data_IF_567552805324
#
_entry.id   IF_567552805324
#
_cell.length_a   1.000
_cell.length_b   1.000
_cell.length_c   1.000
_cell.angle_alpha   90.00
_cell.angle_beta   90.00
_cell.angle_gamma   90.00
#
_symmetry.space_group_name_H-M   'P 1'
#
loop_
_entity.id
_entity.type
_entity.pdbx_description
1 polymer ?
#
# COMPACT_ATOMS: atom_id res chain seq x y z
N UNK A 1 72.27 -27.62 22.97
CA UNK A 1 71.70 -27.57 23.99
C UNK A 1 70.98 -26.33 24.88
N UNK A 2 69.88 -26.60 24.55
CA UNK A 2 68.69 -25.69 24.57
C UNK A 2 68.57 -24.82 25.92
N UNK A 3 68.77 -23.92 26.08
CA UNK A 3 68.52 -23.28 27.35
C UNK A 3 67.41 -22.24 27.66
N UNK A 4 66.47 -23.53 28.14
CA UNK A 4 65.03 -23.02 28.66
C UNK A 4 65.58 -22.13 30.08
N UNK A 5 65.44 -20.60 30.18
CA UNK A 5 65.14 -20.17 30.94
C UNK A 5 63.54 -19.80 31.65
N UNK A 6 63.40 -20.32 32.64
CA UNK A 6 62.14 -20.68 33.62
C UNK A 6 62.31 -19.08 34.31
N UNK A 7 60.73 -18.27 33.99
CA UNK A 7 60.49 -17.28 34.26
C UNK A 7 59.81 -17.72 35.54
N UNK A 8 60.76 -17.14 37.06
CA UNK A 8 60.15 -17.22 38.17
C UNK A 8 59.26 -16.77 38.58
N UNK A 9 58.69 -17.69 40.42
CA UNK A 9 56.94 -17.48 40.42
C UNK A 9 57.29 -16.38 40.84
N UNK A 10 58.08 -14.99 41.01
CA UNK A 10 57.87 -13.86 41.79
C UNK A 10 57.56 -12.69 40.10
N UNK A 11 58.51 -12.99 39.43
CA UNK A 11 58.13 -12.14 38.59
C UNK A 11 56.78 -12.86 37.79
N UNK A 12 56.45 -14.20 37.78
CA UNK A 12 54.64 -14.38 37.08
C UNK A 12 53.76 -13.61 38.23
N UNK A 13 54.16 -13.49 39.29
CA UNK A 13 52.60 -12.94 40.00
C UNK A 13 53.10 -11.02 40.26
N UNK A 14 54.36 -10.78 40.08
CA UNK A 14 54.19 -9.45 39.31
C UNK A 14 53.76 -8.95 38.40
N UNK A 15 54.05 -9.56 37.63
CA UNK A 15 53.52 -9.76 36.19
C UNK A 15 51.69 -9.47 36.17
N UNK A 16 50.87 -10.22 36.89
CA UNK A 16 49.74 -10.53 37.15
C UNK A 16 49.42 -8.83 37.83
N UNK A 17 50.17 -8.90 39.25
CA UNK A 17 49.67 -7.72 39.48
C UNK A 17 50.08 -6.08 38.86
N UNK A 18 50.93 -6.29 37.86
CA UNK A 18 51.10 -5.10 37.31
C UNK A 18 50.18 -4.86 35.98
N UNK A 19 49.46 -6.15 35.45
CA UNK A 19 48.53 -6.11 34.06
C UNK A 19 47.09 -5.85 35.10
N UNK A 20 46.71 -6.37 36.37
CA UNK A 20 45.74 -6.07 37.17
C UNK A 20 45.66 -4.37 37.62
N UNK A 21 46.77 -3.88 37.92
CA UNK A 21 46.99 -2.27 38.18
C UNK A 21 46.89 -1.43 36.67
N UNK A 22 47.69 -2.21 35.44
CA UNK A 22 47.15 -1.59 33.94
C UNK A 22 45.83 -1.54 33.74
N UNK A 23 44.91 -2.40 34.37
CA UNK A 23 43.50 -2.90 34.04
C UNK A 23 42.46 -1.86 34.82
N UNK A 24 43.43 -1.71 35.67
CA UNK A 24 42.69 -1.11 37.39
C UNK A 24 42.44 0.71 36.70
N UNK A 25 44.01 1.00 36.09
CA UNK A 25 44.87 2.22 36.30
C UNK A 25 44.54 2.94 34.56
N UNK A 26 43.81 1.57 33.80
CA UNK A 26 43.75 2.32 32.33
C UNK A 26 42.60 3.69 32.13
N UNK A 27 43.45 4.34 31.39
CA UNK A 27 42.50 5.47 31.29
C UNK A 27 41.26 4.71 30.39
N UNK A 28 41.21 3.34 30.18
CA UNK A 28 39.53 3.22 29.37
C UNK A 28 38.64 3.23 30.10
N UNK A 29 39.07 2.97 31.58
CA UNK A 29 37.51 2.74 32.57
C UNK A 29 36.46 4.04 33.05
N UNK A 30 36.96 4.90 32.63
CA UNK A 30 35.78 5.96 32.68
C UNK A 30 36.42 7.46 31.58
N UNK A 31 35.62 6.60 30.43
CA UNK A 31 35.04 8.23 29.84
C UNK A 31 34.11 8.36 30.50
N UNK A 32 33.82 10.33 30.54
CA UNK A 32 32.52 10.72 31.08
C UNK A 32 31.56 10.08 29.97
N UNK A 33 31.06 9.00 29.65
CA UNK A 33 29.94 9.30 28.84
C UNK A 33 29.23 10.66 28.83
N UNK A 34 29.36 11.35 27.79
CA UNK A 34 28.09 12.50 27.81
C UNK A 34 27.24 11.63 26.96
N UNK A 35 26.23 11.48 28.50
CA UNK A 35 25.05 11.08 28.11
C UNK A 35 24.19 11.96 28.52
N UNK A 36 23.81 13.07 28.47
CA UNK A 36 22.98 13.88 29.35
C UNK A 36 21.67 13.32 28.14
N UNK A 37 21.26 12.61 27.95
CA UNK A 37 20.44 12.01 27.09
C UNK A 37 19.87 11.53 28.15
N UNK A 38 18.12 11.87 28.03
CA UNK A 38 17.76 11.38 29.42
C UNK A 38 16.87 10.02 28.72
N UNK A 39 16.64 9.43 29.63
CA UNK A 39 15.65 8.09 29.20
C UNK A 39 14.53 7.84 28.85
N UNK A 40 13.67 9.24 28.83
CA UNK A 40 12.37 9.26 28.77
C UNK A 40 12.04 10.25 27.90
N UNK A 41 13.06 11.32 26.98
CA UNK A 41 13.12 11.55 25.72
C UNK A 41 13.12 10.83 24.49
N UNK A 42 12.62 11.45 23.70
CA UNK A 42 13.23 11.15 22.02
C UNK A 42 13.61 11.83 21.18
N UNK A 43 14.89 11.77 20.86
CA UNK A 43 15.70 12.70 20.73
C UNK A 43 16.30 13.11 18.79
N UNK A 44 15.56 11.57 18.26
CA UNK A 44 15.79 11.91 16.67
C UNK A 44 13.79 12.02 16.43
N UNK A 45 13.05 12.35 17.03
CA UNK A 45 11.30 12.11 16.98
C UNK A 45 11.02 11.17 16.23
N UNK A 46 11.58 9.61 15.86
CA UNK A 46 11.37 9.00 14.89
C UNK A 46 10.08 7.68 15.88
N UNK A 47 9.48 8.12 16.59
CA UNK A 47 8.10 7.62 17.22
C UNK A 47 6.89 7.97 15.97
N UNK A 48 5.48 6.83 16.27
CA UNK A 48 4.85 6.33 15.08
C UNK A 48 3.37 6.72 15.67
N UNK A 49 3.07 7.61 14.93
CA UNK A 49 1.81 8.29 15.20
C UNK A 49 0.27 7.05 14.94
N UNK A 50 0.51 6.00 15.66
CA UNK A 50 -0.42 4.83 15.75
C UNK A 50 -1.75 4.82 15.44
N UNK A 51 -2.67 6.28 15.56
CA UNK A 51 -3.49 6.42 16.23
C UNK A 51 -4.27 7.48 14.93
N UNK A 52 -3.07 7.78 14.15
CA UNK A 52 -3.06 9.11 13.04
C UNK A 52 -4.09 10.02 13.27
N UNK A 53 -3.54 10.84 14.71
CA UNK A 53 -4.44 12.19 15.14
C UNK A 53 -4.16 13.17 14.61
N UNK A 54 -2.51 13.08 14.03
CA UNK A 54 -1.53 13.58 13.65
C UNK A 54 -0.95 14.56 15.31
N UNK A 55 -0.53 13.95 15.88
CA UNK A 55 -0.10 14.50 17.19
C UNK A 55 0.56 12.76 17.95
N UNK A 56 1.86 12.79 17.67
CA UNK A 56 2.64 12.15 18.10
C UNK A 56 2.66 12.41 19.94
N UNK A 57 1.97 11.12 20.83
CA UNK A 57 1.80 11.06 22.36
C UNK A 57 2.69 10.61 23.10
N UNK A 58 2.99 11.15 24.22
CA UNK A 58 3.96 10.13 25.22
C UNK A 58 3.77 8.85 25.18
N UNK A 59 2.59 7.70 24.43
CA UNK A 59 2.79 6.52 24.49
C UNK A 59 2.93 5.89 23.16
N UNK A 60 3.53 6.96 21.95
CA UNK A 60 3.94 7.19 20.80
C UNK A 60 5.41 7.06 20.14
N UNK A 61 5.87 8.20 21.44
CA UNK A 61 6.97 8.06 21.00
C UNK A 61 8.24 6.69 21.14
N UNK A 62 9.29 6.88 20.54
CA UNK A 62 10.26 5.99 20.76
C UNK A 62 11.63 6.75 21.48
N UNK A 63 11.03 5.92 22.82
CA UNK A 63 11.99 6.81 23.71
C UNK A 63 13.74 6.87 23.51
N UNK A 64 14.86 7.44 23.83
CA UNK A 64 16.28 7.02 23.85
C UNK A 64 16.20 5.32 24.92
N UNK A 65 15.42 4.87 25.89
CA UNK A 65 15.82 3.79 26.85
C UNK A 65 14.58 2.64 25.48
N UNK A 66 13.93 3.10 24.93
CA UNK A 66 13.35 1.92 24.24
C UNK A 66 14.41 1.66 23.06
N UNK A 67 15.20 2.69 22.33
CA UNK A 67 16.49 2.30 21.89
C UNK A 67 17.18 1.51 22.37
N UNK A 68 18.05 1.89 23.37
CA UNK A 68 18.60 1.26 23.70
C UNK A 68 18.32 -0.17 24.25
N UNK A 69 16.79 -0.51 24.67
CA UNK A 69 16.48 -1.74 24.43
C UNK A 69 16.68 -2.82 23.77
N UNK A 70 16.53 -1.88 22.09
CA UNK A 70 16.42 -2.66 20.97
C UNK A 70 17.89 -2.34 20.49
N UNK A 71 18.48 -2.32 20.53
CA UNK A 71 19.71 -1.48 20.19
C UNK A 71 20.31 -0.72 19.14
N UNK A 72 19.39 0.29 19.12
CA UNK A 72 18.79 1.19 17.98
C UNK A 72 19.66 2.53 18.69
N UNK A 73 19.96 3.11 17.84
CA UNK A 73 20.95 4.95 17.88
C UNK A 73 20.00 5.95 18.25
N UNK A 74 20.38 6.58 19.38
CA UNK A 74 19.32 7.74 20.16
C UNK A 74 19.00 8.87 19.07
N UNK A 75 19.76 8.80 18.07
CA UNK A 75 20.09 10.34 16.97
C UNK A 75 19.78 9.93 15.84
N UNK A 76 18.94 8.74 15.59
CA UNK A 76 19.09 8.45 14.20
C UNK A 76 17.65 7.81 13.96
N UNK A 77 17.38 8.12 13.38
CA UNK A 77 15.43 7.94 12.86
C UNK A 77 15.39 6.63 12.06
N UNK A 78 16.12 6.02 11.51
CA UNK A 78 16.40 4.68 11.15
C UNK A 78 17.79 4.25 11.11
N UNK A 79 17.97 3.42 12.07
CA UNK A 79 19.41 2.78 12.61
C UNK A 79 20.03 1.86 11.52
N UNK A 80 18.87 1.31 10.81
CA UNK A 80 19.79 0.26 9.57
C UNK A 80 19.62 0.69 8.13
N UNK A 81 19.36 2.25 7.95
CA UNK A 81 19.27 2.71 6.51
C UNK A 81 18.51 1.76 5.98
N UNK A 82 17.11 1.21 6.05
CA UNK A 82 16.23 0.42 5.11
C UNK A 82 15.27 1.19 4.81
N UNK A 83 15.02 2.41 5.26
CA UNK A 83 13.89 3.59 4.51
C UNK A 83 12.44 3.07 5.41
N UNK A 84 12.40 2.82 6.39
CA UNK A 84 11.53 2.76 7.89
C UNK A 84 11.93 3.34 9.05
N UNK A 85 11.14 4.37 9.76
CA UNK A 85 11.52 4.65 11.19
C UNK A 85 12.19 3.40 12.23
N UNK A 86 12.68 3.42 13.40
CA UNK A 86 12.60 2.58 14.21
C UNK A 86 11.66 2.47 14.84
N UNK A 87 10.80 3.48 15.31
CA UNK A 87 9.79 3.50 16.04
C UNK A 87 8.67 2.80 15.45
N UNK A 88 8.66 3.06 13.87
CA UNK A 88 6.98 2.18 13.14
C UNK A 88 7.83 0.80 13.05
N UNK A 89 9.29 0.21 12.65
CA UNK A 89 9.58 -0.99 12.97
C UNK A 89 9.30 -1.77 13.77
N UNK A 90 9.51 -1.25 15.10
CA UNK A 90 9.25 -1.75 16.48
C UNK A 90 7.47 -1.96 16.62
N UNK A 91 6.63 -0.82 16.50
CA UNK A 91 5.49 -1.52 16.32
C UNK A 91 4.83 -1.92 15.56
N UNK A 92 4.95 -2.45 14.09
CA UNK A 92 4.73 -3.37 13.63
C UNK A 92 5.33 -4.80 13.56
N UNK A 93 6.95 -4.36 14.68
CA UNK A 93 7.18 -6.06 15.05
C UNK A 93 8.42 -6.31 13.79
N UNK A 94 8.98 -5.51 12.73
CA UNK A 94 10.03 -5.64 12.13
C UNK A 94 11.52 -5.24 13.02
N UNK A 95 12.57 -5.61 12.36
CA UNK A 95 13.58 -5.64 13.12
C UNK A 95 14.58 -4.54 12.41
N UNK A 96 14.92 -3.21 13.35
CA UNK A 96 14.80 -1.71 13.42
C UNK A 96 16.50 -1.83 13.38
N UNK A 97 17.13 -2.85 12.74
CA UNK A 97 18.66 -3.43 12.43
C UNK A 97 19.05 -4.11 11.31
N UNK A 98 17.99 -4.28 10.81
CA UNK A 98 18.43 -5.22 9.56
C UNK A 98 17.63 -4.46 8.52
N UNK A 99 17.95 -4.10 7.26
CA UNK A 99 17.15 -3.78 6.63
C UNK A 99 16.28 -4.25 5.09
N UNK A 100 16.43 -5.87 5.96
CA UNK A 100 15.46 -6.89 5.57
C UNK A 100 14.23 -7.19 5.25
N UNK A 101 13.53 -6.50 6.20
CA UNK A 101 12.22 -7.00 5.98
C UNK A 101 11.82 -5.24 5.38
N UNK A 102 12.74 -3.87 5.46
CA UNK A 102 11.93 -2.97 4.65
C UNK A 102 11.25 -3.39 3.13
N UNK A 103 12.07 -4.73 2.62
CA UNK A 103 11.96 -4.87 0.97
C UNK A 103 11.18 -6.34 1.28
N UNK A 104 10.68 -6.56 2.40
CA UNK A 104 9.44 -7.33 2.04
C UNK A 104 8.09 -7.26 1.78
N UNK A 105 7.33 -8.59 1.83
CA UNK A 105 5.78 -7.63 0.94
C UNK A 105 5.20 -8.67 2.15
N UNK A 106 4.41 -8.29 3.41
CA UNK A 106 4.18 -9.03 3.96
C UNK A 106 2.77 -9.56 3.92
N UNK A 107 2.25 -8.64 3.22
CA UNK A 107 0.13 -9.09 2.87
C UNK A 107 -0.06 -9.91 1.41
N UNK A 108 1.41 -9.77 0.83
CA UNK A 108 1.29 -9.99 -1.02
C UNK A 108 0.64 -9.30 -1.96
N UNK A 109 0.68 -7.77 -1.92
CA UNK A 109 -0.18 -7.25 -2.50
C UNK A 109 0.88 -5.91 -3.35
N UNK A 110 1.98 -6.46 -3.18
CA UNK A 110 3.01 -6.01 -4.20
C UNK A 110 3.59 -4.98 -3.64
N UNK A 111 3.52 -4.22 -2.57
CA UNK A 111 3.68 -3.09 -1.66
C UNK A 111 4.95 -3.69 -1.00
N UNK A 112 6.28 -2.83 -0.75
CA UNK A 112 6.96 -3.21 0.38
C UNK A 112 6.77 -2.75 1.59
N UNK A 113 7.42 -2.80 2.67
CA UNK A 113 7.05 -2.53 3.54
C UNK A 113 7.72 -0.92 4.14
N UNK A 114 9.10 -0.54 3.10
CA UNK A 114 9.79 0.61 2.96
C UNK A 114 8.71 1.83 2.67
N UNK A 115 7.61 1.10 1.33
CA UNK A 115 6.55 1.93 0.45
C UNK A 115 5.64 2.44 1.96
N UNK A 116 4.95 1.10 2.29
CA UNK A 116 3.75 1.37 3.31
C UNK A 116 4.24 2.23 4.01
N UNK A 117 5.74 1.95 4.64
CA UNK A 117 5.97 3.21 5.48
C UNK A 117 5.72 4.49 5.15
N UNK A 118 5.85 5.37 3.31
CA UNK A 118 6.28 6.51 2.89
C UNK A 118 4.25 6.45 2.86
N UNK A 119 3.51 5.95 2.74
CA UNK A 119 1.75 5.92 2.15
C UNK A 119 1.06 5.75 3.94
N UNK A 120 1.97 5.12 4.86
CA UNK A 120 1.81 5.22 6.08
C UNK A 120 0.16 4.68 6.03
N UNK A 121 0.33 3.26 5.14
CA UNK A 121 -0.68 1.82 4.98
C UNK A 121 -0.21 0.83 6.14
N UNK A 122 -0.99 -0.18 6.14
CA UNK A 122 -0.74 -1.39 6.69
C UNK A 122 0.12 -2.47 5.95
N UNK A 123 1.11 -3.02 6.53
CA UNK A 123 2.07 -4.08 6.13
C UNK A 123 1.52 -5.02 6.35
N UNK A 124 0.62 -5.20 6.54
CA UNK A 124 -0.67 -6.95 6.88
C UNK A 124 -1.84 -6.80 6.26
N UNK A 125 -2.26 -5.71 5.96
CA UNK A 125 -3.76 -5.56 4.80
C UNK A 125 -3.02 -5.00 3.48
N UNK A 126 -3.61 -5.70 2.83
CA UNK A 126 -3.58 -5.93 1.37
C UNK A 126 -4.59 -4.84 0.63
N UNK A 127 -5.32 -3.71 1.44
CA UNK A 127 -6.46 -3.05 1.05
C UNK A 127 -6.10 -2.08 2.31
N UNK A 128 -5.53 -1.16 2.93
CA UNK A 128 -5.65 -0.42 4.08
C UNK A 128 -6.92 0.39 4.18
N UNK A 129 -7.64 0.93 3.44
CA UNK A 129 -8.83 2.06 3.35
C UNK A 129 -10.06 1.06 3.56
N UNK A 130 -9.87 -0.16 2.33
CA UNK A 130 -10.79 -0.90 2.56
C UNK A 130 -12.11 -0.62 1.49
N UNK A 131 -11.45 -0.04 0.11
CA UNK A 131 -12.03 0.60 -0.74
C UNK A 131 -12.51 -0.65 -1.66
N UNK A 132 -11.61 -1.62 -1.94
CA UNK A 132 -11.14 -3.00 -2.90
C UNK A 132 -10.50 -2.70 -3.33
N UNK A 133 -9.97 -1.85 -3.60
CA UNK A 133 -8.66 -1.70 -4.15
C UNK A 133 -7.11 -2.13 -3.28
N UNK A 134 -6.16 -2.86 -4.32
CA UNK A 134 -4.83 -2.86 -3.33
C UNK A 134 -4.03 -1.80 -3.54
N UNK A 135 -3.24 -1.89 -1.84
CA UNK A 135 -2.49 -0.70 -2.05
C UNK A 135 -1.22 -0.63 -2.99
N UNK A 136 -0.98 -1.85 -3.35
CA UNK A 136 0.04 -1.87 -4.48
C UNK A 136 -0.30 -1.22 -5.49
N UNK A 137 -1.64 -1.76 -5.65
CA UNK A 137 -2.09 -1.45 -7.21
C UNK A 137 -2.37 0.30 -6.97
N UNK A 138 -2.80 0.99 -5.95
CA UNK A 138 -2.79 2.10 -5.60
C UNK A 138 -1.79 2.81 -6.19
N UNK A 139 -0.49 1.77 -5.29
CA UNK A 139 0.86 3.22 -5.49
C UNK A 139 1.49 2.93 -7.05
N UNK A 140 1.21 2.32 -8.16
CA UNK A 140 1.57 2.38 -9.13
C UNK A 140 0.79 3.21 -9.98
N UNK A 141 -0.58 3.83 -9.63
CA UNK A 141 -1.13 4.85 -10.30
C UNK A 141 -1.15 6.05 -9.76
N UNK A 142 -0.13 6.08 -8.05
CA UNK A 142 0.21 7.13 -7.80
C UNK A 142 1.01 8.30 -8.20
N UNK A 143 0.85 9.32 -7.62
CA UNK A 143 2.25 10.64 -8.12
C UNK A 143 2.97 10.92 -7.24
N UNK A 144 3.77 9.15 -6.86
CA UNK A 144 4.96 9.13 -6.03
C UNK A 144 5.75 8.96 -7.26
N UNK A 145 5.33 8.36 -8.36
CA UNK A 145 6.16 8.03 -9.29
C UNK A 145 6.26 8.74 -10.57
N UNK A 146 7.54 9.38 -10.60
CA UNK A 146 7.92 10.33 -11.55
C UNK A 146 7.74 9.95 -12.93
N UNK A 147 7.26 8.84 -13.32
CA UNK A 147 7.13 8.39 -15.11
C UNK A 147 6.28 8.87 -15.45
N UNK A 148 5.04 9.53 -14.97
CA UNK A 148 4.17 10.09 -15.64
C UNK A 148 3.19 9.80 -16.60
N UNK A 149 2.68 8.35 -15.71
CA UNK A 149 1.76 7.52 -15.55
C UNK A 149 0.58 7.43 -14.50
N UNK A 150 1.31 7.94 -13.34
CA UNK A 150 0.17 8.48 -12.45
C UNK A 150 -0.72 9.49 -11.85
N UNK A 151 -1.82 9.35 -11.84
CA UNK A 151 -3.24 9.91 -12.01
C UNK A 151 -3.65 10.09 -10.41
N UNK A 152 -2.72 10.26 -9.08
CA UNK A 152 -3.13 10.72 -8.41
C UNK A 152 -3.70 9.80 -7.08
N UNK A 153 -3.73 8.56 -7.85
CA UNK A 153 -4.24 7.45 -6.45
C UNK A 153 -3.59 7.03 -5.21
N UNK A 154 -4.15 7.00 -3.83
CA UNK A 154 -3.62 7.22 -2.36
C UNK A 154 -3.92 5.92 -2.06
N UNK A 155 -3.61 4.71 -1.50
CA UNK A 155 -3.46 3.55 -0.80
C UNK A 155 -4.56 3.81 0.67
N UNK A 156 -4.26 5.15 1.22
CA UNK A 156 -5.00 5.55 1.98
C UNK A 156 -6.03 6.46 2.11
N UNK A 157 -6.56 6.37 1.04
CA UNK A 157 -8.22 7.72 0.71
C UNK A 157 -9.05 6.81 -0.46
N UNK A 158 -9.97 5.83 0.22
CA UNK A 158 -10.38 4.88 -0.11
C UNK A 158 -12.25 5.74 -0.40
N UNK A 159 -12.02 6.92 -0.83
CA UNK A 159 -13.31 7.75 -1.50
C UNK A 159 -12.45 8.15 -3.15
N UNK A 160 -11.41 8.05 -3.25
CA UNK A 160 -10.91 8.17 -4.60
C UNK A 160 -11.45 6.61 -5.62
N UNK A 161 -11.25 5.36 -5.33
CA UNK A 161 -12.19 4.73 -5.97
C UNK A 161 -13.60 5.22 -7.04
N UNK A 162 -14.26 6.57 -6.39
CA UNK A 162 -15.28 6.83 -7.20
C UNK A 162 -14.56 8.25 -7.97
N UNK A 163 -13.55 7.78 -8.04
CA UNK A 163 -12.90 9.26 -8.86
C UNK A 163 -12.65 8.11 -10.19
N UNK A 164 -12.75 9.80 -11.53
CA UNK A 164 -12.42 9.32 -13.10
C UNK A 164 -11.39 9.67 -13.61
N UNK A 165 -10.06 10.10 -13.59
CA UNK A 165 -9.01 10.77 -13.48
C UNK A 165 -9.00 11.16 -14.73
N UNK A 166 -9.45 10.57 -15.80
CA UNK A 166 -8.89 10.39 -16.95
C UNK A 166 -10.19 11.34 -18.26
N UNK A 167 -11.49 10.99 -17.37
CA UNK A 167 -12.73 11.25 -17.41
C UNK A 167 -13.52 10.64 -18.52
N UNK A 168 -13.12 9.35 -18.43
CA UNK A 168 -13.96 8.54 -19.79
C UNK A 168 -15.15 7.50 -18.90
N UNK A 169 -15.70 7.74 -17.99
CA UNK A 169 -16.90 6.80 -17.67
C UNK A 169 -16.40 6.11 -16.79
N UNK A 170 -15.62 5.45 -16.45
CA UNK A 170 -14.93 4.46 -15.56
C UNK A 170 -14.41 4.45 -14.25
N UNK A 171 -15.13 4.34 -13.05
CA UNK A 171 -14.24 4.80 -11.73
C UNK A 171 -13.29 3.92 -11.42
N UNK A 172 -12.33 4.65 -10.14
CA UNK A 172 -10.92 3.69 -10.80
C UNK A 172 -11.20 1.92 -9.90
N UNK A 173 -11.99 2.05 -8.87
CA UNK A 173 -12.43 0.69 -8.58
C UNK A 173 -12.97 -0.40 -10.07
N UNK A 174 -14.16 0.31 -11.18
CA UNK A 174 -14.67 -0.41 -12.13
C UNK A 174 -13.01 -1.08 -12.74
N UNK A 175 -12.34 0.15 -12.87
CA UNK A 175 -10.51 -0.09 -13.74
C UNK A 175 -10.23 -1.04 -12.96
N UNK A 176 -10.03 -1.22 -11.72
CA UNK A 176 -9.25 -2.28 -10.71
C UNK A 176 -9.38 -3.72 -11.45
N UNK A 177 -11.24 -4.01 -11.43
CA UNK A 177 -12.04 -5.21 -11.66
C UNK A 177 -11.74 -5.08 -12.98
N UNK A 178 -11.76 -4.54 -14.27
CA UNK A 178 -11.75 -4.99 -15.45
C UNK A 178 -9.89 -4.51 -15.50
N UNK A 179 -9.45 -4.13 -15.13
CA UNK A 179 -7.80 -4.64 -15.40
C UNK A 179 -7.29 -3.29 -16.65
N UNK A 180 -8.29 -2.60 -16.64
CA UNK A 180 -8.09 -1.42 -17.47
C UNK A 180 -6.65 -0.29 -16.68
N UNK A 181 -6.52 1.10 -17.25
CA UNK A 181 -5.49 1.84 -16.75
C UNK A 181 -6.17 3.76 -16.41
N UNK A 182 -6.61 3.61 -14.86
CA UNK A 182 -7.66 4.75 -14.40
C UNK A 182 -6.88 6.30 -14.65
N UNK A 183 -5.67 6.15 -15.54
CA UNK A 183 -5.28 7.50 -16.30
C UNK A 183 -4.76 7.18 -17.84
N UNK A 184 -5.84 6.44 -18.15
CA UNK A 184 -5.29 6.04 -20.10
C UNK A 184 -7.09 5.82 -20.26
N UNK A 185 -7.57 6.80 -20.91
CA UNK A 185 -9.11 7.09 -21.34
C UNK A 185 -9.65 5.82 -22.34
N UNK A 186 -8.74 4.72 -22.80
CA UNK A 186 -9.15 3.93 -23.42
C UNK A 186 -7.80 3.43 -23.72
N UNK A 187 -7.52 2.21 -22.45
CA UNK A 187 -7.04 1.23 -22.48
C UNK A 187 -6.22 0.37 -23.48
N UNK A 188 -6.86 0.05 -24.60
CA UNK A 188 -6.23 -1.10 -25.14
C UNK A 188 -6.65 -0.28 -27.08
N UNK A 189 -6.43 1.26 -26.77
CA UNK A 189 -6.20 1.73 -28.16
C UNK A 189 -7.11 1.52 -29.48
N UNK A 190 -8.51 1.06 -29.01
CA UNK A 190 -9.57 0.84 -30.16
C UNK A 190 -10.23 1.91 -30.65
N UNK A 191 -10.48 2.71 -29.76
CA UNK A 191 -11.34 3.77 -30.22
C UNK A 191 -12.48 4.18 -29.33
N UNK A 192 -12.75 3.42 -28.67
CA UNK A 192 -13.84 3.50 -27.24
C UNK A 192 -13.59 3.49 -26.21
N UNK A 193 -13.91 4.49 -25.18
CA UNK A 193 -13.64 4.29 -23.81
C UNK A 193 -13.58 3.20 -23.01
N UNK A 194 -12.71 3.06 -21.93
CA UNK A 194 -13.35 1.80 -20.97
C UNK A 194 -14.01 2.15 -20.52
N UNK A 195 -14.65 3.25 -20.08
CA UNK A 195 -15.94 3.23 -19.40
C UNK A 195 -17.23 2.87 -19.80
N UNK A 196 -17.26 2.68 -21.38
CA UNK A 196 -18.20 3.04 -21.99
C UNK A 196 -17.67 0.74 -22.82
N UNK A 197 -16.87 0.67 -23.17
CA UNK A 197 -16.27 -0.74 -23.24
C UNK A 197 -14.90 -0.92 -22.96
N UNK A 198 -15.02 -1.53 -21.41
CA UNK A 198 -13.63 -2.27 -21.22
C UNK A 198 -13.07 -3.30 -22.08
N UNK A 199 -11.68 -3.35 -22.11
CA UNK A 199 -10.85 -3.98 -23.14
C UNK A 199 -10.96 -5.50 -23.10
N UNK A 200 -11.57 -6.25 -24.45
CA UNK A 200 -11.45 -7.40 -24.26
C UNK A 200 -10.34 -7.86 -25.53
N UNK A 201 -9.53 -8.56 -24.90
CA UNK A 201 -8.39 -8.90 -25.86
C UNK A 201 -8.07 -8.61 -26.82
N UNK A 202 -6.81 -8.03 -26.93
CA UNK A 202 -5.96 -7.67 -28.49
C UNK A 202 -6.75 -7.87 -29.84
N UNK A 203 -6.99 -6.46 -30.28
CA UNK A 203 -7.18 -6.25 -31.73
C UNK A 203 -6.17 -6.58 -32.56
N UNK A 204 -6.15 -7.12 -33.22
CA UNK A 204 -5.15 -7.54 -34.52
C UNK A 204 -4.51 -8.92 -35.13
N UNK A 205 -5.50 -9.45 -35.21
CA UNK A 205 -5.10 -10.75 -36.23
C UNK A 205 -6.41 -10.76 -37.37
N UNK A 206 -7.10 -9.72 -37.81
CA UNK A 206 -7.79 -9.24 -39.14
C UNK A 206 -7.46 -8.70 -40.20
N UNK A 207 -6.14 -9.28 -41.17
CA UNK A 207 -5.82 -8.78 -42.33
C UNK A 207 -6.77 -8.93 -43.33
N UNK A 208 -8.07 -8.61 -42.82
CA UNK A 208 -9.37 -8.82 -43.88
C UNK A 208 -10.19 -7.76 -43.89
N UNK A 209 -10.27 -7.05 -44.92
CA UNK A 209 -10.85 -6.05 -45.33
C UNK A 209 -12.32 -6.09 -45.68
N UNK A 210 -12.82 -6.89 -44.99
CA UNK A 210 -14.69 -6.83 -45.10
C UNK A 210 -15.08 -6.87 -43.50
N UNK A 211 -14.06 -7.03 -42.35
CA UNK A 211 -15.40 -7.38 -41.40
C UNK A 211 -14.84 -5.78 -40.95
N UNK A 212 -16.55 -5.57 -40.43
CA UNK A 212 -16.87 -4.48 -39.84
C UNK A 212 -16.01 -4.10 -38.84
N UNK A 213 -15.40 -3.23 -38.51
CA UNK A 213 -13.94 -2.53 -37.47
C UNK A 213 -14.67 -3.13 -35.77
N UNK A 214 -14.89 -3.80 -35.00
CA UNK A 214 -15.21 -3.80 -33.79
C UNK A 214 -15.14 -2.06 -33.55
N UNK A 215 -16.41 -1.68 -33.18
CA UNK A 215 -17.25 -1.10 -32.99
C UNK A 215 -17.43 -0.48 -31.53
N UNK A 216 -17.06 -1.19 -30.93
CA UNK A 216 -16.68 -0.95 -29.28
C UNK A 216 -18.24 -0.70 -28.53
N UNK A 217 -19.26 -1.02 -29.83
CA UNK A 217 -20.57 -1.00 -29.19
C UNK A 217 -20.86 -2.40 -29.12
N UNK A 218 -20.74 -2.68 -27.55
CA UNK A 218 -21.53 -3.82 -27.13
C UNK A 218 -22.15 -4.87 -27.71
N UNK A 219 -22.04 -5.86 -27.97
CA UNK A 219 -23.03 -6.98 -29.23
C UNK A 219 -24.00 -6.72 -28.15
N UNK A 220 -25.02 -5.22 -27.72
CA UNK A 220 -26.08 -5.91 -27.14
C UNK A 220 -26.25 -6.54 -25.48
N UNK A 221 -24.93 -6.36 -25.04
CA UNK A 221 -24.81 -6.55 -23.88
C UNK A 221 -24.22 -5.36 -22.48
N UNK A 222 -24.51 -4.23 -22.60
CA UNK A 222 -24.40 -3.46 -21.75
C UNK A 222 -24.61 -3.90 -20.53
N UNK A 223 -23.92 -3.97 -19.55
CA UNK A 223 -23.95 -4.04 -18.28
C UNK A 223 -23.75 -3.03 -17.47
N UNK A 224 -25.70 -2.33 -16.68
CA UNK A 224 -25.57 -1.39 -16.72
C UNK A 224 -25.60 -1.15 -14.52
N UNK A 225 -24.41 -0.47 -14.41
CA UNK A 225 -24.21 -0.15 -13.15
C UNK A 225 -25.16 0.63 -12.44
N UNK A 226 -26.53 0.13 -11.34
CA UNK A 226 -27.17 1.16 -10.87
C UNK A 226 -26.46 0.79 -9.22
N UNK A 227 -26.15 2.45 -9.08
CA UNK A 227 -25.82 3.03 -7.83
C UNK A 227 -27.57 2.71 -6.92
N UNK A 228 -27.13 2.28 -5.42
CA UNK A 228 -28.50 2.73 -4.83
C UNK A 228 -28.15 2.32 -3.47
N UNK A 229 -27.97 3.15 -2.61
CA UNK A 229 -27.67 3.13 -1.21
C UNK A 229 -28.68 2.07 -0.32
N UNK A 230 -28.37 1.25 0.51
CA UNK A 230 -28.89 0.17 1.26
C UNK A 230 -30.19 -0.01 1.62
N UNK A 231 -31.44 -0.30 1.61
CA UNK A 231 -31.63 -1.26 2.32
C UNK A 231 -32.41 -1.93 1.83
N UNK A 232 -32.55 -3.10 2.07
CA UNK A 232 -33.08 -4.84 1.50
C UNK A 232 -32.93 -5.68 0.40
N UNK A 233 -31.72 -6.12 0.38
CA UNK A 233 -31.23 -7.89 0.96
C UNK A 233 -31.49 -8.46 -0.32
N UNK A 234 -32.16 -7.93 -1.55
CA UNK A 234 -32.41 -9.09 -2.74
C UNK A 234 -32.33 -8.60 -3.86
N UNK A 235 -30.88 -9.03 -4.41
CA UNK A 235 -30.20 -8.89 -5.58
C UNK A 235 -30.96 -9.26 -6.93
N UNK A 236 -31.42 -7.94 -7.37
CA UNK A 236 -32.51 -8.61 -8.92
C UNK A 236 -31.66 -8.04 -9.53
N UNK A 237 -31.01 -9.23 -10.68
CA UNK A 237 -30.16 -8.70 -11.89
C UNK A 237 -31.51 -8.39 -12.87
N UNK A 238 -31.05 -7.14 -13.81
CA UNK A 238 -31.27 -7.07 -15.07
C UNK A 238 -30.37 -6.81 -16.56
N UNK A 239 -30.56 -7.34 -17.27
CA UNK A 239 -30.22 -6.99 -18.49
C UNK A 239 -30.73 -6.23 -19.39
N UNK A 240 -30.05 -5.07 -20.68
CA UNK A 240 -30.68 -4.30 -21.52
C UNK A 240 -31.48 -4.54 -22.21
N UNK A 241 -31.76 -6.19 -22.41
CA UNK A 241 -32.99 -6.25 -23.16
C UNK A 241 -34.41 -5.92 -22.79
N UNK A 242 -34.21 -5.42 -21.60
CA UNK A 242 -35.83 -5.36 -20.84
C UNK A 242 -35.43 -3.65 -21.28
N UNK A 243 -36.12 -3.54 -22.08
CA UNK A 243 -36.70 -1.95 -22.17
C UNK A 243 -37.73 -1.90 -21.13
N UNK A 244 -37.12 -0.50 -20.46
CA UNK A 244 -38.34 0.47 -19.92
C UNK A 244 -39.21 1.60 -20.17
N UNK A 245 -40.25 1.24 -20.70
CA UNK A 245 -41.33 2.78 -21.34
C UNK A 245 -41.92 3.08 -20.33
N UNK A 246 -42.00 4.33 -19.88
CA UNK A 246 -42.90 5.23 -19.01
C UNK A 246 -43.87 5.42 -19.24
N UNK A 247 -45.05 4.84 -18.44
CA UNK A 247 -46.11 5.22 -18.88
C UNK A 247 -46.68 6.35 -17.76
N UNK A 248 -47.00 7.29 -18.35
CA UNK A 248 -47.25 8.94 -17.30
C UNK A 248 -48.64 9.15 -17.05
N UNK A 249 -49.58 7.90 -17.68
CA UNK A 249 -51.22 7.39 -17.61
C UNK A 249 -51.55 6.71 -16.30
N UNK A 250 -50.63 5.54 -15.89
CA UNK A 250 -50.59 4.56 -15.24
C UNK A 250 -51.42 4.83 -13.86
N UNK A 251 -52.82 4.45 -13.45
CA UNK A 251 -53.08 4.42 -12.20
C UNK A 251 -52.83 4.20 -11.30
N UNK A 252 -51.62 3.05 -10.89
CA UNK A 252 -50.98 2.53 -10.00
C UNK A 252 -49.47 3.18 -10.34
N UNK A 253 -48.73 3.80 -9.42
CA UNK A 253 -47.39 4.48 -9.41
C UNK A 253 -46.15 2.78 -9.62
N UNK A 254 -46.38 1.89 -9.01
CA UNK A 254 -45.65 0.17 -9.33
C UNK A 254 -45.94 -0.31 -11.08
N UNK A 255 -46.66 0.72 -11.59
CA UNK A 255 -47.46 0.19 -12.97
C UNK A 255 -46.60 1.10 -14.16
N UNK A 256 -45.83 2.34 -13.57
CA UNK A 256 -45.92 3.28 -14.32
C UNK A 256 -44.34 3.11 -15.54
N UNK A 257 -43.84 1.73 -14.83
CA UNK A 257 -42.69 1.00 -15.63
C UNK A 257 -42.92 -0.36 -15.67
N UNK A 258 -43.24 -0.44 -17.10
CA UNK A 258 -43.30 -1.86 -17.69
C UNK A 258 -42.53 -2.63 -19.16
N UNK A 259 -42.03 -3.78 -18.78
CA UNK A 259 -40.90 -3.93 -19.45
C UNK A 259 -41.52 -4.60 -20.48
N UNK A 260 -40.58 -4.71 -21.59
CA UNK A 260 -41.07 -5.73 -22.89
C UNK A 260 -39.89 -6.74 -22.98
N UNK A 261 -40.55 -7.76 -22.80
CA UNK A 261 -39.60 -8.82 -23.35
C UNK A 261 -39.73 -8.99 -24.70
N UNK A 262 -38.50 -8.24 -25.29
CA UNK A 262 -38.04 -9.10 -26.61
C UNK A 262 -38.19 -10.51 -26.88
N UNK A 263 -39.07 -11.01 -27.20
CA UNK A 263 -39.17 -12.68 -28.05
C UNK A 263 -38.76 -12.54 -29.67
N UNK A 264 -37.85 -12.51 -30.06
CA UNK A 264 -37.44 -12.63 -30.97
C UNK A 264 -37.71 -14.08 -32.19
N UNK A 265 -38.65 -14.74 -31.37
CA UNK A 265 -39.43 -15.89 -32.54
C UNK A 265 -41.06 -15.65 -32.63
N UNK A 266 -41.37 -14.66 -32.44
CA UNK A 266 -42.37 -13.49 -32.44
C UNK A 266 -42.36 -12.89 -33.49
N UNK A 267 -42.25 -13.53 -34.76
CA UNK A 267 -42.69 -12.71 -35.68
C UNK A 267 -44.29 -12.99 -36.18
N UNK A 268 -44.89 -11.60 -35.62
CA UNK A 268 -46.52 -11.28 -36.20
C UNK A 268 -46.52 -9.76 -35.84
#
# INVERSE_FOLDING_TARGET
>A
MVLRVGVDNLTKKLLVLFAVFILLFSPLASFPVSADIDPDEDNDSDGYDSDGDGIISDEEKYTNLEEYLNNTNPNDEDTDDGGAWDGWEVYYGFNPKSSSDDADDNDGDSLVNSIEFYWDSDPFSTDTDQDGMPDGWEDTYSDRIVDGIGCGLDPTDGSDKFDDPDSDGSDNLREYQEETNPCDPDSDDDGDPDGEDPPPVDPGDDDDDESNPDTGATDGNVTIYEIFDPVLGTMKRWTSLDGLLYDDQASNPTDMYTMYNYDSDKWE
#
